data_IF_521293423554
#
_entry.id   IF_521293423554
#
_cell.length_a   1.000
_cell.length_b   1.000
_cell.length_c   1.000
_cell.angle_alpha   90.00
_cell.angle_beta   90.00
_cell.angle_gamma   90.00
#
_symmetry.space_group_name_H-M   'P 1'
#
loop_
_entity.id
_entity.type
_entity.pdbx_description
1 polymer ?
#
# COMPACT_ATOMS: atom_id res chain seq x y z
N UNK A 1 -13.20 -10.11 -5.93
CA UNK A 1 -12.40 -9.32 -6.69
C UNK A 1 -10.90 -9.89 -5.46
N UNK A 2 -10.83 -9.62 -4.45
CA UNK A 2 -9.49 -10.74 -3.46
C UNK A 2 -8.98 -11.99 -3.62
N UNK A 3 -9.96 -12.78 -4.62
CA UNK A 3 -9.42 -14.13 -4.96
C UNK A 3 -8.87 -13.69 -6.08
N UNK A 4 -9.14 -12.71 -7.43
CA UNK A 4 -8.90 -13.21 -8.42
C UNK A 4 -7.01 -12.50 -8.51
N UNK A 5 -6.79 -11.89 -7.75
CA UNK A 5 -5.37 -11.38 -7.77
C UNK A 5 -4.28 -12.13 -7.27
N UNK A 6 -4.83 -13.57 -6.46
CA UNK A 6 -4.14 -14.08 -6.28
C UNK A 6 -3.64 -15.63 -6.92
N UNK A 7 -4.21 -15.02 -8.05
CA UNK A 7 -4.00 -16.35 -9.50
C UNK A 7 -3.08 -15.67 -10.11
N UNK A 8 -2.17 -16.51 -10.24
CA UNK A 8 -1.01 -16.76 -10.80
C UNK A 8 -0.86 -16.72 -12.86
N UNK A 9 -2.09 -17.83 -12.70
CA UNK A 9 -2.15 -18.03 -14.68
C UNK A 9 -2.29 -16.89 -15.06
N UNK A 10 -2.51 -17.27 -16.38
CA UNK A 10 -2.93 -16.29 -17.48
C UNK A 10 -4.22 -15.15 -17.84
N UNK A 11 -4.51 -14.34 -18.32
CA UNK A 11 -5.91 -13.70 -18.39
C UNK A 11 -6.90 -14.71 -18.77
N UNK A 12 -6.62 -15.64 -19.68
CA UNK A 12 -7.54 -16.49 -20.17
C UNK A 12 -7.96 -17.91 -18.82
N UNK A 13 -7.29 -17.66 -18.10
CA UNK A 13 -7.51 -18.91 -17.16
C UNK A 13 -7.70 -18.07 -15.74
N UNK A 14 -8.57 -16.46 -15.66
CA UNK A 14 -9.01 -16.04 -15.12
C UNK A 14 -7.59 -15.14 -14.18
N UNK A 15 -6.62 -15.05 -14.68
CA UNK A 15 -5.27 -14.13 -14.29
C UNK A 15 -5.59 -13.24 -14.62
N UNK A 16 -4.89 -12.33 -14.34
CA UNK A 16 -4.82 -10.45 -14.81
C UNK A 16 -3.36 -10.49 -15.32
N UNK A 17 -3.28 -9.21 -15.53
CA UNK A 17 -1.95 -8.25 -16.10
C UNK A 17 -1.79 -7.34 -15.62
N UNK A 18 -2.81 -6.28 -15.08
CA UNK A 18 -2.93 -5.26 -14.52
C UNK A 18 -4.01 -5.18 -13.89
N UNK A 19 -4.03 -4.31 -12.62
CA UNK A 19 -5.13 -4.09 -11.67
C UNK A 19 -5.09 -2.35 -10.50
N UNK A 20 -5.92 -1.74 -10.58
CA UNK A 20 -5.64 -0.37 -9.78
C UNK A 20 -6.61 -0.74 -8.66
N UNK A 21 -5.48 -0.45 -7.67
CA UNK A 21 -6.19 -0.11 -6.20
C UNK A 21 -5.63 0.82 -5.40
N UNK A 22 -6.13 1.20 -4.34
CA UNK A 22 -5.72 1.92 -3.05
C UNK A 22 -5.14 1.98 -2.26
N UNK A 23 -4.79 2.77 -0.99
CA UNK A 23 -4.36 2.45 -0.10
C UNK A 23 -4.07 3.43 0.95
N UNK A 24 -4.43 3.52 2.35
CA UNK A 24 -4.98 4.89 2.77
C UNK A 24 -3.42 5.35 3.23
N UNK A 25 -3.41 6.55 3.57
CA UNK A 25 -2.05 7.20 3.48
C UNK A 25 -1.08 6.63 4.68
N UNK A 26 -1.87 5.46 5.98
CA UNK A 26 -1.10 5.21 6.94
C UNK A 26 -0.26 3.73 6.53
N UNK A 27 -0.82 3.06 5.49
CA UNK A 27 -0.74 1.95 4.70
C UNK A 27 0.53 2.14 3.88
N UNK A 28 1.04 3.40 3.40
CA UNK A 28 2.03 4.35 2.37
C UNK A 28 3.15 4.97 3.43
N UNK A 29 3.14 5.02 4.76
CA UNK A 29 3.59 5.88 5.82
C UNK A 29 5.49 5.61 5.52
N UNK A 30 5.56 4.46 5.69
CA UNK A 30 7.39 4.32 5.77
C UNK A 30 7.77 2.76 4.98
N UNK A 31 8.87 2.51 4.50
CA UNK A 31 8.70 1.21 3.96
C UNK A 31 8.39 0.28 4.62
N UNK A 32 8.52 0.19 6.01
CA UNK A 32 8.30 -1.10 6.87
C UNK A 32 7.43 -1.69 6.93
N UNK A 33 6.02 -0.68 6.50
CA UNK A 33 4.60 -0.92 6.29
C UNK A 33 4.22 -1.44 4.73
N UNK A 34 4.61 -0.06 4.06
CA UNK A 34 4.08 -0.29 2.68
C UNK A 34 4.18 -1.69 2.03
N UNK A 35 2.88 -2.18 1.87
CA UNK A 35 2.80 -3.81 1.37
C UNK A 35 3.21 -3.67 -0.43
N UNK A 36 3.48 -2.64 -1.07
CA UNK A 36 3.82 -2.43 -2.89
C UNK A 36 4.97 -2.30 -2.95
N UNK A 37 5.81 -2.40 -1.60
CA UNK A 37 7.17 -2.22 -1.82
C UNK A 37 7.72 -3.64 -1.14
N UNK A 38 6.58 -4.72 -0.81
CA UNK A 38 7.41 -5.92 -1.00
C UNK A 38 7.86 -6.84 -2.48
N UNK A 39 8.91 -7.19 -2.50
CA UNK A 39 9.56 -7.65 -4.11
C UNK A 39 10.07 -8.53 -3.34
N UNK A 40 9.59 -9.79 -2.76
CA UNK A 40 10.44 -11.11 -2.38
C UNK A 40 9.58 -12.25 -3.59
N UNK A 41 9.08 -12.31 -4.83
CA UNK A 41 8.67 -12.79 -5.82
C UNK A 41 7.20 -13.59 -5.32
N UNK A 42 7.47 -15.08 -5.62
CA UNK A 42 6.30 -15.60 -5.71
C UNK A 42 5.71 -16.08 -4.31
N UNK A 43 6.74 -15.90 -3.30
CA UNK A 43 6.75 -16.53 -1.73
C UNK A 43 5.91 -15.37 -1.17
N UNK A 44 6.66 -13.83 -1.19
CA UNK A 44 6.42 -13.18 -0.01
C UNK A 44 5.97 -11.39 -1.06
N UNK A 45 5.99 -11.54 -2.30
CA UNK A 45 5.82 -10.24 -2.87
C UNK A 45 4.50 -9.69 -2.78
N UNK A 46 4.01 -8.56 -2.50
CA UNK A 46 2.81 -8.13 -3.14
C UNK A 46 2.29 -8.93 -4.41
N UNK A 47 1.15 -8.86 -4.66
CA UNK A 47 0.04 -8.96 -6.12
C UNK A 47 1.08 -8.58 -7.03
N UNK A 48 1.32 -9.15 -7.98
CA UNK A 48 2.61 -9.34 -9.20
C UNK A 48 3.49 -9.67 -8.78
N UNK A 49 3.89 -9.96 -8.07
CA UNK A 49 5.11 -11.28 -7.54
C UNK A 49 6.19 -10.32 -7.94
N UNK A 50 6.37 -9.00 -7.60
CA UNK A 50 8.00 -8.20 -7.61
C UNK A 50 9.23 -9.07 -7.45
N UNK A 51 10.55 -9.19 -7.95
CA UNK A 51 11.24 -10.05 -7.58
C UNK A 51 12.37 -8.91 -7.45
N UNK A 52 12.37 -7.86 -6.69
CA UNK A 52 13.44 -7.15 -6.24
C UNK A 52 14.49 -7.36 -4.99
N UNK A 53 15.50 -8.05 -4.71
CA UNK A 53 16.18 -8.63 -3.45
C UNK A 53 16.71 -7.24 -3.02
N UNK A 54 16.88 -6.14 -3.58
CA UNK A 54 17.66 -5.05 -3.23
C UNK A 54 16.71 -4.21 -2.48
N UNK A 55 15.41 -4.35 -2.73
CA UNK A 55 14.36 -3.18 -1.90
C UNK A 55 14.12 -4.44 -0.64
N UNK A 56 14.29 -5.33 -0.43
CA UNK A 56 13.85 -6.07 0.55
C UNK A 56 15.41 -5.99 1.31
N UNK A 57 16.21 -6.33 1.06
CA UNK A 57 17.41 -5.51 1.79
C UNK A 57 17.54 -4.66 2.48
N UNK A 58 17.04 -3.52 1.78
CA UNK A 58 17.52 -1.90 2.22
C UNK A 58 15.82 -1.87 2.91
N UNK A 59 14.87 -2.81 3.01
CA UNK A 59 13.50 -2.48 3.46
C UNK A 59 14.10 -2.70 5.14
N UNK A 60 15.33 -4.21 5.08
CA UNK A 60 15.58 -4.87 6.24
C UNK A 60 16.68 -3.88 7.14
N UNK A 61 17.54 -3.27 6.23
CA UNK A 61 17.96 -2.05 6.82
C UNK A 61 17.92 -0.92 7.04
N UNK A 62 16.26 -0.14 6.59
CA UNK A 62 16.00 0.59 7.36
C UNK A 62 15.43 0.25 8.54
N UNK A 63 14.78 -0.51 8.97
CA UNK A 63 14.62 -1.20 10.35
C UNK A 63 15.15 -0.83 10.85
N UNK A 64 16.71 -1.67 10.64
CA UNK A 64 17.95 -1.66 11.54
C UNK A 64 18.73 -0.07 12.12
N UNK A 65 18.02 0.99 11.28
CA UNK A 65 19.09 1.83 10.94
C UNK A 65 19.09 2.67 12.26
N UNK A 66 20.03 2.97 12.95
CA UNK A 66 19.97 3.55 13.72
C UNK A 66 19.42 5.03 14.72
N UNK A 67 19.02 5.64 13.44
CA UNK A 67 18.94 6.98 13.53
C UNK A 67 17.87 7.27 12.46
N UNK A 68 17.59 8.53 12.29
CA UNK A 68 16.56 9.38 11.85
C UNK A 68 17.24 9.58 9.76
N UNK A 69 18.44 10.03 10.34
CA UNK A 69 19.03 10.48 8.70
C UNK A 69 19.42 9.08 8.23
N UNK A 70 19.78 7.96 8.74
CA UNK A 70 20.12 6.58 8.05
C UNK A 70 18.92 6.58 7.77
N UNK A 71 17.86 6.22 8.01
CA UNK A 71 16.27 5.84 8.19
C UNK A 71 15.79 6.37 6.65
N UNK A 72 15.96 7.95 6.39
CA UNK A 72 15.45 8.92 5.40
C UNK A 72 16.81 8.69 4.30
N UNK A 73 17.94 8.68 4.57
CA UNK A 73 18.46 8.01 3.03
C UNK A 73 18.14 6.64 2.59
N UNK A 74 18.15 5.66 3.09
CA UNK A 74 17.54 4.27 2.86
C UNK A 74 15.81 4.47 2.03
N UNK A 75 15.45 4.98 2.90
CA UNK A 75 14.18 5.47 1.93
C UNK A 75 14.26 6.19 0.79
N UNK A 76 14.77 7.17 0.70
CA UNK A 76 15.33 7.93 -0.89
C UNK A 76 15.77 6.97 -1.57
N UNK A 77 16.64 5.95 -1.37
CA UNK A 77 17.56 5.01 -1.98
C UNK A 77 16.37 3.75 -2.37
N UNK A 78 15.69 3.38 -1.89
CA UNK A 78 14.78 2.81 -1.79
C UNK A 78 13.52 3.42 -3.02
N UNK A 79 13.18 4.44 -3.04
CA UNK A 79 11.70 5.24 -3.89
C UNK A 79 12.82 5.39 -4.98
N UNK A 80 14.38 5.90 -4.98
CA UNK A 80 14.65 5.83 -6.35
C UNK A 80 14.67 4.36 -6.88
N UNK A 81 15.46 3.18 -6.54
CA UNK A 81 15.20 1.92 -7.29
C UNK A 81 13.36 1.95 -7.63
N UNK A 82 12.44 1.60 -6.77
CA UNK A 82 11.07 1.47 -7.06
C UNK A 82 10.77 2.52 -8.17
N UNK A 83 11.38 4.20 -8.50
CA UNK A 83 10.87 4.57 -10.12
C UNK A 83 11.30 3.93 -10.76
N UNK A 84 12.51 2.99 -10.94
CA UNK A 84 13.92 2.68 -11.89
C UNK A 84 13.07 1.26 -12.25
N UNK A 85 12.49 0.14 -11.36
CA UNK A 85 11.98 -0.87 -11.13
C UNK A 85 10.36 -0.94 -11.91
N UNK A 86 9.82 0.18 -10.88
CA UNK A 86 8.71 0.06 -11.42
C UNK A 86 7.75 -1.21 -10.42
N UNK A 87 7.74 -1.63 -9.21
CA UNK A 87 7.04 -2.82 -8.69
C UNK A 87 5.45 -2.29 -8.90
N UNK A 88 5.66 -0.98 -8.41
CA UNK A 88 3.73 -0.72 -9.20
C UNK A 88 3.81 1.00 -9.87
N UNK A 89 2.58 1.16 -10.31
CA UNK A 89 2.78 2.84 -10.65
C UNK A 89 1.99 3.63 -10.36
N UNK A 90 2.88 4.80 -9.15
CA UNK A 90 1.71 5.62 -8.40
C UNK A 90 0.88 6.45 -9.32
N UNK A 91 -0.43 6.47 -8.94
CA UNK A 91 -1.35 7.50 -9.90
C UNK A 91 -1.31 8.86 -9.44
N UNK A 92 -1.22 8.66 -8.00
CA UNK A 92 -1.16 9.90 -7.20
C UNK A 92 -1.90 9.92 -5.95
N UNK A 93 -2.58 11.05 -5.64
CA UNK A 93 -3.71 10.88 -4.23
C UNK A 93 -4.70 11.52 -4.22
N UNK A 94 -5.59 11.52 -3.39
CA UNK A 94 -6.87 11.93 -3.42
C UNK A 94 -7.26 11.83 -1.92
N UNK A 95 -7.89 12.74 -1.71
CA UNK A 95 -9.05 13.06 -0.49
C UNK A 95 -10.25 12.03 -0.75
N UNK A 96 -10.73 11.29 0.12
CA UNK A 96 -12.05 10.45 0.04
C UNK A 96 -13.30 11.56 0.51
N UNK A 97 -13.75 11.83 -0.04
CA UNK A 97 -15.16 12.47 0.57
C UNK A 97 -16.58 11.52 0.61
N UNK A 98 -16.72 11.59 2.20
CA UNK A 98 -17.84 10.44 2.75
C UNK A 98 -18.92 11.94 3.01
N UNK A 99 -19.99 11.16 2.27
CA UNK A 99 -21.46 12.01 2.80
C UNK A 99 -22.10 11.09 3.72
N UNK A 100 -23.10 11.51 4.76
CA UNK A 100 -23.88 11.45 5.84
C UNK A 100 -24.94 12.10 5.56
N UNK A 101 -25.75 11.47 6.15
CA UNK A 101 -27.31 12.11 6.64
C UNK A 101 -26.91 13.44 7.58
N UNK A 102 -27.70 13.89 7.00
CA UNK A 102 -27.92 15.72 7.96
C UNK A 102 -28.48 15.18 9.61
N UNK A 103 -28.86 14.26 10.29
CA UNK A 103 -29.78 13.89 10.54
C UNK A 103 -28.35 12.65 11.64
N UNK A 104 -26.91 12.30 10.86
CA UNK A 104 -25.89 11.55 11.98
C UNK A 104 -24.93 12.28 12.29
N UNK A 105 -24.66 11.92 13.67
CA UNK A 105 -24.00 12.62 14.78
C UNK A 105 -22.63 11.57 15.33
N UNK A 106 -21.58 12.58 15.93
CA UNK A 106 -20.51 11.17 15.82
C UNK A 106 -19.46 10.62 14.74
N UNK A 107 -19.55 11.03 13.49
CA UNK A 107 -19.03 10.25 13.19
C UNK A 107 -17.68 10.14 12.86
N UNK A 108 -16.65 9.00 12.92
CA UNK A 108 -15.52 9.56 13.06
C UNK A 108 -15.01 9.33 11.65
N UNK A 109 -14.11 10.58 11.30
CA UNK A 109 -13.47 11.09 10.27
C UNK A 109 -12.59 10.51 9.19
N UNK A 110 -12.10 10.09 8.31
CA UNK A 110 -10.92 9.24 7.69
C UNK A 110 -11.05 7.98 7.63
N UNK A 111 -11.69 7.24 8.03
CA UNK A 111 -11.77 5.95 8.36
C UNK A 111 -13.36 5.30 8.37
N UNK A 112 -13.41 4.22 7.67
CA UNK A 112 -15.25 3.62 7.28
C UNK A 112 -15.23 2.69 8.56
N UNK A 113 -15.64 3.92 9.13
CA UNK A 113 -15.64 3.26 11.02
C UNK A 113 -17.60 3.33 11.99
N UNK A 114 -17.78 2.66 12.20
CA UNK A 114 -19.57 3.02 12.44
C UNK A 114 -19.44 3.14 14.27
N UNK A 115 -18.00 3.28 14.74
CA UNK A 115 -18.15 3.54 16.25
C UNK A 115 -18.53 5.34 16.25
N UNK A 116 -18.82 5.03 17.80
CA UNK A 116 -20.27 5.87 18.30
C UNK A 116 -21.47 6.73 17.16
N UNK A 117 -21.51 6.25 16.24
CA UNK A 117 -22.14 7.14 15.29
C UNK A 117 -23.57 6.74 15.64
N UNK A 118 -24.59 7.55 15.83
CA UNK A 118 -25.73 7.95 16.03
C UNK A 118 -26.83 8.88 15.41
N UNK A 119 -28.05 9.01 15.71
CA UNK A 119 -28.79 9.67 14.97
C UNK A 119 -29.12 11.15 16.01
N UNK A 120 -29.04 12.01 15.34
CA UNK A 120 -29.86 13.47 16.26
C UNK A 120 -31.08 13.02 16.87
N UNK A 121 -31.17 13.20 17.80
CA UNK A 121 -32.84 12.78 18.81
C UNK A 121 -33.06 13.88 18.75
#
# INVERSE_FOLDING_TARGET
MVTRRANKAPPDQGGWNIFCTDWSGFDMLNPAVEQVLRCGGVQTGFFGWPDLPQIEAMRGAWIEAPDENGRRKIAHDIQALAMQEVPYLPLGQYLSRTAYRDDLRDVVKNLSVFWNVRRAS
#
